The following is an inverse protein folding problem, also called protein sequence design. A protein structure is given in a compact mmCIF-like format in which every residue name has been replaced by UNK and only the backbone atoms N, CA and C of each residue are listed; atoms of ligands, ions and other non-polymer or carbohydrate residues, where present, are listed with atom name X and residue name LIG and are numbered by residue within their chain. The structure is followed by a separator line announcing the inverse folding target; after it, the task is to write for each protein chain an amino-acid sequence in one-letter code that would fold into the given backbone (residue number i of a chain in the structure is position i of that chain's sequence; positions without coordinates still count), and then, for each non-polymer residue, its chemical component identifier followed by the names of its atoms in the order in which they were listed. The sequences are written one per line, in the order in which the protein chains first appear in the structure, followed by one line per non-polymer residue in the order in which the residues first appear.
data_IF_697988118616
#
_entry.id   IF_697988118616
#
_cell.length_a   1.000
_cell.length_b   1.000
_cell.length_c   1.000
_cell.angle_alpha   90.00
_cell.angle_beta   90.00
_cell.angle_gamma   90.00
#
_symmetry.space_group_name_H-M   'P 1'
#
loop_
_entity.id
_entity.type
_entity.pdbx_description
1 polymer ?
#
# COMPACT_ATOMS: atom_id res chain seq x y z
N UNK A 1 -28.65 -24.22 17.66
CA UNK A 1 -28.63 -23.34 18.82
C UNK A 1 -27.41 -22.43 18.33
N UNK A 2 -27.81 -20.91 18.53
CA UNK A 2 -27.13 -19.98 18.46
C UNK A 2 -26.10 -19.38 19.81
N UNK A 3 -24.35 -18.87 20.02
CA UNK A 3 -24.32 -18.36 20.93
C UNK A 3 -23.51 -17.19 20.00
N UNK A 4 -23.73 -16.22 19.64
CA UNK A 4 -22.94 -15.10 18.99
C UNK A 4 -22.85 -13.83 20.17
N UNK A 5 -21.69 -13.36 20.12
CA UNK A 5 -21.81 -11.74 20.73
C UNK A 5 -21.44 -12.08 21.81
N UNK A 6 -20.12 -11.42 22.25
CA UNK A 6 -19.87 -10.31 23.32
C UNK A 6 -18.35 -10.15 23.51
N UNK A 7 -17.67 -8.97 23.10
CA UNK A 7 -16.60 -7.95 23.14
C UNK A 7 -17.41 -6.41 22.72
N UNK A 8 -17.87 -5.70 24.08
CA UNK A 8 -18.41 -4.41 23.85
C UNK A 8 -17.83 -3.39 23.22
N UNK A 9 -17.73 -2.27 22.65
CA UNK A 9 -17.12 -0.94 22.30
C UNK A 9 -17.46 0.29 23.54
N UNK A 10 -15.99 0.68 24.47
CA UNK A 10 -16.24 1.74 25.30
C UNK A 10 -17.11 3.06 25.20
N UNK A 11 -18.11 2.98 25.18
CA UNK A 11 -18.70 4.47 24.73
C UNK A 11 -18.71 5.48 25.92
N UNK A 12 -17.72 6.54 25.44
CA UNK A 12 -17.48 7.33 26.99
C UNK A 12 -18.86 7.94 27.12
N UNK A 13 -19.40 8.11 28.00
CA UNK A 13 -20.22 9.79 28.43
C UNK A 13 -19.66 10.14 30.09
N UNK A 14 -19.46 11.68 30.18
CA UNK A 14 -19.89 12.41 31.23
C UNK A 14 -18.84 11.97 32.58
N UNK A 15 -17.69 13.33 32.78
CA UNK A 15 -17.65 13.61 34.20
C UNK A 15 -17.71 15.16 33.91
N UNK A 16 -18.39 16.20 34.52
CA UNK A 16 -18.86 17.63 34.47
C UNK A 16 -17.94 17.86 35.55
N UNK A 17 -17.54 19.59 35.03
CA UNK A 17 -16.20 20.20 35.73
C UNK A 17 -16.14 20.69 37.22
N UNK A 18 -14.90 21.06 37.08
CA UNK A 18 -14.18 21.91 37.97
C UNK A 18 -13.07 22.49 37.30
N UNK A 19 -13.09 23.76 38.23
CA UNK A 19 -12.59 25.25 37.34
C UNK A 19 -11.19 25.66 37.62
N UNK A 20 -10.77 26.27 37.09
CA UNK A 20 -9.56 27.10 36.78
C UNK A 20 -9.07 27.54 38.11
N UNK A 21 -7.67 27.74 38.30
CA UNK A 21 -6.59 28.68 38.00
C UNK A 21 -5.13 29.08 38.34
N UNK A 22 -4.23 29.73 37.29
CA UNK A 22 -2.88 29.24 37.17
C UNK A 22 -1.69 29.27 38.32
N UNK A 23 -0.64 28.88 37.57
CA UNK A 23 0.39 29.65 37.18
C UNK A 23 1.96 29.32 36.67
N UNK A 24 2.00 30.02 35.63
CA UNK A 24 3.74 29.73 35.36
C UNK A 24 4.22 28.72 35.19
N UNK A 25 5.04 28.84 33.84
CA UNK A 25 6.41 28.00 33.76
C UNK A 25 6.62 27.90 32.31
N UNK A 26 7.18 28.93 31.74
CA UNK A 26 7.99 28.60 30.57
C UNK A 26 9.41 27.64 29.42
N UNK A 27 8.56 27.42 28.95
CA UNK A 27 9.83 26.89 27.82
C UNK A 27 9.32 26.33 26.56
N UNK A 28 8.87 27.28 25.48
CA UNK A 28 8.23 26.80 24.30
C UNK A 28 10.18 26.45 23.66
N UNK A 29 10.22 25.12 23.39
CA UNK A 29 11.45 24.71 22.68
C UNK A 29 10.60 24.24 21.17
N UNK A 30 10.58 25.20 20.52
CA UNK A 30 10.33 25.23 19.26
C UNK A 30 11.49 24.42 18.73
N UNK A 31 11.35 22.99 18.45
CA UNK A 31 12.27 22.38 18.19
C UNK A 31 11.93 22.04 16.08
N UNK A 32 12.13 23.59 15.94
CA UNK A 32 11.93 23.79 14.35
C UNK A 32 12.91 22.77 13.78
N UNK A 33 12.19 21.43 13.07
CA UNK A 33 12.69 20.12 11.98
C UNK A 33 13.30 21.05 10.56
N UNK A 34 14.06 21.99 10.56
CA UNK A 34 14.76 22.17 9.77
C UNK A 34 15.34 20.98 9.39
N UNK A 35 14.45 20.09 8.71
CA UNK A 35 15.37 19.12 7.45
C UNK A 35 15.44 19.57 6.05
N UNK A 36 16.56 20.03 5.41
CA UNK A 36 16.58 20.59 4.12
C UNK A 36 16.45 18.81 3.34
N UNK A 37 16.06 19.52 2.32
CA UNK A 37 15.28 18.09 1.17
C UNK A 37 17.10 17.56 0.38
N UNK A 38 17.44 16.67 1.05
CA UNK A 38 17.80 15.20 0.55
C UNK A 38 16.80 14.56 0.57
N UNK A 39 17.03 14.16 -1.01
CA UNK A 39 15.73 13.33 -1.74
C UNK A 39 15.96 11.89 -0.68
N UNK A 40 15.93 11.74 0.36
CA UNK A 40 15.65 10.05 1.44
C UNK A 40 15.43 9.43 0.52
N UNK A 41 15.70 8.28 0.81
CA UNK A 41 15.47 6.81 0.27
C UNK A 41 13.41 7.06 0.60
N UNK A 42 12.28 7.39 0.23
CA UNK A 42 11.07 6.96 1.22
C UNK A 42 10.70 5.69 1.73
N UNK A 43 10.62 5.52 3.20
CA UNK A 43 9.95 4.44 3.71
C UNK A 43 9.67 3.58 3.22
N UNK A 44 9.89 1.96 3.39
CA UNK A 44 9.17 1.06 2.55
C UNK A 44 7.67 1.17 3.14
N UNK A 45 7.11 1.72 4.05
CA UNK A 45 5.56 1.39 4.02
C UNK A 45 4.75 2.70 3.37
N UNK A 46 6.16 3.97 2.60
CA UNK A 46 5.44 4.41 1.68
C UNK A 46 5.37 3.89 0.16
N UNK A 47 6.57 3.32 0.30
CA UNK A 47 6.48 2.50 -1.08
C UNK A 47 5.46 0.94 -1.67
N UNK A 48 4.97 0.54 -0.48
CA UNK A 48 3.66 -0.18 0.01
C UNK A 48 2.80 0.05 -0.57
N UNK A 49 2.17 1.36 -0.05
CA UNK A 49 1.42 2.57 -0.67
C UNK A 49 1.24 2.21 -1.62
N UNK A 50 2.73 2.98 -2.33
CA UNK A 50 2.56 3.63 -4.01
C UNK A 50 2.16 2.12 -5.01
N UNK A 51 2.78 1.05 -4.33
CA UNK A 51 2.22 -0.02 -5.03
C UNK A 51 1.20 -0.60 -5.70
N UNK A 52 0.46 -0.68 -3.74
CA UNK A 52 -0.76 -0.68 -4.11
C UNK A 52 -1.93 0.09 -4.63
N UNK A 53 -1.44 1.87 -4.54
CA UNK A 53 -1.93 2.50 -5.31
C UNK A 53 -1.81 2.00 -7.14
N UNK A 54 -0.77 2.32 -7.42
CA UNK A 54 -1.11 1.33 -8.92
C UNK A 54 -1.12 -0.01 -9.08
N UNK A 55 -0.88 -0.89 -7.88
CA UNK A 55 -2.31 -2.30 -8.44
C UNK A 55 -3.57 -1.88 -8.89
N UNK A 56 -4.05 -1.22 -7.89
CA UNK A 56 -5.35 -0.59 -8.11
C UNK A 56 -5.89 0.52 -9.17
N UNK A 57 -5.17 0.97 -9.29
CA UNK A 57 -5.33 1.50 -10.81
C UNK A 57 -5.24 0.84 -12.08
N UNK A 58 -4.43 0.14 -12.34
CA UNK A 58 -4.09 -0.90 -13.24
C UNK A 58 -5.25 -2.44 -13.15
N UNK A 59 -6.51 -2.24 -12.08
CA UNK A 59 -7.19 -3.24 -11.85
C UNK A 59 -7.62 -4.26 -12.83
N UNK A 60 -7.33 -3.84 -14.49
CA UNK A 60 -7.69 -5.30 -15.39
C UNK A 60 -6.62 -6.19 -15.56
N UNK A 61 -5.27 -5.35 -15.28
CA UNK A 61 -4.35 -6.30 -15.47
C UNK A 61 -3.24 -6.91 -14.44
N UNK A 62 -3.46 -6.59 -12.96
CA UNK A 62 -3.29 -6.50 -11.79
C UNK A 62 -4.07 -7.54 -11.21
N UNK A 63 -5.05 -8.55 -11.71
CA UNK A 63 -5.84 -9.07 -10.96
C UNK A 63 -5.43 -10.66 -10.79
N UNK A 64 -4.62 -11.19 -9.48
CA UNK A 64 -3.88 -12.37 -9.56
C UNK A 64 -2.92 -12.23 -8.20
N UNK A 65 -2.33 -13.65 -8.24
CA UNK A 65 -1.68 -14.10 -6.89
C UNK A 65 -0.41 -13.17 -6.94
N UNK A 66 0.59 -13.17 -8.06
CA UNK A 66 1.95 -12.06 -8.30
C UNK A 66 1.50 -10.14 -7.30
N UNK A 67 0.80 -9.96 -7.41
CA UNK A 67 0.77 -8.60 -6.80
C UNK A 67 0.51 -8.91 -5.50
N UNK A 68 -0.82 -9.88 -5.06
CA UNK A 68 -0.85 -9.87 -3.36
C UNK A 68 1.00 -10.71 -2.83
N UNK A 69 1.17 -11.50 -3.56
CA UNK A 69 2.37 -12.22 -2.91
C UNK A 69 3.53 -10.85 -2.93
N UNK A 70 3.55 -9.90 -3.78
CA UNK A 70 4.24 -9.02 -3.95
C UNK A 70 4.27 -7.70 -2.67
N UNK A 71 2.78 -7.67 -2.84
CA UNK A 71 2.67 -6.48 -1.58
C UNK A 71 2.42 -7.30 0.06
N UNK A 72 2.12 -8.41 0.14
CA UNK A 72 2.26 -9.19 1.47
C UNK A 72 4.22 -9.21 1.82
N UNK A 73 4.75 -9.18 1.10
CA UNK A 73 6.27 -9.36 1.05
C UNK A 73 6.96 -8.02 1.48
N UNK A 74 6.13 -7.09 0.14
CA UNK A 74 6.91 -5.41 0.94
C UNK A 74 6.11 -5.07 2.38
N UNK A 75 5.08 -5.27 2.74
CA UNK A 75 4.15 -4.99 4.01
C UNK A 75 4.84 -5.66 5.80
N UNK A 76 5.42 -6.89 4.90
CA UNK A 76 6.60 -7.44 6.12
C UNK A 76 7.80 -6.86 5.98
N UNK A 77 8.57 -6.62 4.75
CA UNK A 77 9.52 -5.46 5.04
C UNK A 77 9.23 -4.09 5.67
N UNK A 78 8.10 -3.41 5.64
CA UNK A 78 8.24 -2.30 6.04
C UNK A 78 7.85 -2.73 7.66
N UNK A 79 7.40 -3.49 8.30
CA UNK A 79 6.76 -3.84 9.50
C UNK A 79 7.90 -4.27 10.03
N UNK A 80 9.20 -4.95 9.48
CA UNK A 80 10.64 -5.40 10.32
C UNK A 80 11.35 -4.52 9.90
N UNK A 81 11.21 -3.48 9.09
CA UNK A 81 11.62 -1.86 9.33
C UNK A 81 11.04 -1.23 10.66
N UNK A 82 10.29 -0.78 11.39
CA UNK A 82 10.00 -0.58 12.27
C UNK A 82 10.38 -0.89 13.68
N UNK A 83 10.45 -2.41 13.14
CA UNK A 83 11.09 -2.87 14.47
C UNK A 83 12.28 -2.68 14.79
N UNK A 84 12.80 -2.38 16.01
CA UNK A 84 14.39 -2.18 16.77
C UNK A 84 14.38 -3.34 16.92
N UNK A 85 15.79 -3.92 16.41
CA UNK A 85 16.62 -5.21 16.55
C UNK A 85 16.29 -5.70 17.85
N UNK A 86 16.40 -5.18 19.21
CA UNK A 86 16.36 -5.77 20.13
C UNK A 86 15.18 -6.13 20.85
N UNK A 87 13.92 -5.78 20.28
CA UNK A 87 13.27 -5.92 20.23
C UNK A 87 11.85 -6.72 19.67
N UNK A 88 13.07 -7.31 18.51
CA UNK A 88 12.11 -8.46 17.28
C UNK A 88 12.25 -9.98 18.17
N UNK A 89 10.22 -9.80 18.84
CA UNK A 89 9.77 -11.13 19.04
C UNK A 89 9.12 -11.73 18.26
N UNK A 90 8.50 -12.44 18.07
CA UNK A 90 7.42 -13.29 17.18
C UNK A 90 5.95 -12.40 17.15
N UNK A 91 5.43 -12.13 18.53
CA UNK A 91 4.84 -11.02 19.17
C UNK A 91 4.97 -9.85 18.88
N UNK A 92 5.89 -9.10 19.11
CA UNK A 92 5.94 -7.96 18.47
C UNK A 92 5.87 -7.85 17.05
N UNK A 93 6.62 -8.77 16.09
CA UNK A 93 6.23 -8.96 14.59
C UNK A 93 4.73 -8.86 14.26
N UNK A 94 4.12 -10.05 15.00
CA UNK A 94 2.78 -10.17 14.74
C UNK A 94 2.08 -8.80 14.88
N UNK A 95 2.16 -8.26 16.35
CA UNK A 95 1.62 -7.41 16.70
C UNK A 95 2.08 -5.69 15.47
N UNK A 96 2.86 -5.37 15.24
CA UNK A 96 3.56 -4.84 14.26
C UNK A 96 2.76 -4.72 13.08
N UNK A 97 2.56 -6.32 11.98
CA UNK A 97 2.49 -6.75 11.18
C UNK A 97 0.85 -6.30 10.92
N UNK A 98 -0.02 -6.55 12.38
CA UNK A 98 -1.33 -6.31 12.63
C UNK A 98 -1.34 -5.02 12.30
N UNK A 99 -0.67 -4.25 12.97
CA UNK A 99 -0.78 -2.48 13.00
C UNK A 99 -0.65 -2.52 11.55
N UNK A 100 0.29 -2.53 10.55
CA UNK A 100 0.52 -2.21 9.52
C UNK A 100 -0.61 -2.52 8.29
N UNK A 101 -1.31 -3.81 8.18
CA UNK A 101 -2.53 -3.82 7.58
C UNK A 101 -3.26 -2.95 8.13
N UNK A 102 -3.61 -2.64 9.63
CA UNK A 102 -4.69 -1.77 9.85
C UNK A 102 -4.72 -0.42 9.21
N UNK A 103 -3.12 -0.04 9.36
CA UNK A 103 -3.02 1.82 8.65
C UNK A 103 -3.39 1.43 7.18
N UNK A 104 -2.77 0.48 6.68
CA UNK A 104 -2.74 0.12 4.81
C UNK A 104 -4.66 0.25 4.78
N UNK A 105 -5.16 -0.38 5.37
CA UNK A 105 -6.79 -0.73 5.26
C UNK A 105 -7.49 0.68 5.57
N UNK A 106 -6.98 1.52 6.84
CA UNK A 106 -7.50 2.76 6.92
C UNK A 106 -6.85 3.85 5.29
N UNK A 107 -5.43 3.55 5.25
CA UNK A 107 -5.41 4.23 3.95
C UNK A 107 -5.97 3.99 2.77
N UNK A 108 -6.25 2.92 1.95
CA UNK A 108 -6.81 2.39 1.33
C UNK A 108 -7.96 1.75 1.22
N UNK A 109 -9.18 2.26 0.85
CA UNK A 109 -10.36 2.20 0.48
C UNK A 109 -10.37 1.27 -0.82
N UNK A 110 -9.67 0.84 -1.17
CA UNK A 110 -9.76 -0.23 -2.87
C UNK A 110 -9.92 -1.82 -2.24
N UNK A 111 -10.66 -2.81 -3.12
CA UNK A 111 -10.59 -3.91 -3.16
C UNK A 111 -9.07 -4.76 -2.61
N UNK A 112 -7.87 -4.55 -3.69
CA UNK A 112 -7.00 -5.23 -2.95
C UNK A 112 -6.22 -5.10 -1.49
N UNK A 113 -6.34 -3.74 -0.69
CA UNK A 113 -6.80 -3.55 1.02
C UNK A 113 -7.64 -4.68 1.28
N UNK A 114 -8.15 -4.89 1.09
CA UNK A 114 -9.78 -5.70 1.58
C UNK A 114 -9.13 -7.24 1.47
N UNK A 115 -8.65 -7.51 0.20
CA UNK A 115 -8.10 -8.55 -0.46
C UNK A 115 -7.01 -8.88 0.49
N UNK A 116 -6.16 -8.13 0.75
CA UNK A 116 -4.58 -8.29 1.40
C UNK A 116 -5.27 -8.10 2.83
N UNK A 117 -6.45 -8.02 3.73
CA UNK A 117 -6.32 -8.40 4.88
C UNK A 117 -7.08 -9.85 5.48
N UNK A 118 -7.43 -10.03 4.36
CA UNK A 118 -7.71 -11.69 4.04
C UNK A 118 -6.65 -12.23 3.84
N UNK A 119 -6.02 -11.96 3.01
CA UNK A 119 -4.85 -12.80 2.64
C UNK A 119 -3.81 -13.26 4.15
N UNK A 120 -3.58 -12.15 4.63
CA UNK A 120 -2.71 -11.87 5.99
C UNK A 120 -3.64 -12.76 7.14
N UNK A 121 -5.03 -13.31 6.77
CA UNK A 121 -5.75 -13.59 8.24
C UNK A 121 -5.32 -15.23 7.99
N UNK A 122 -4.41 -16.05 8.82
CA UNK A 122 -3.45 -17.10 9.55
C UNK A 122 -4.87 -17.93 9.31
N UNK A 123 -5.17 -18.94 8.15
CA UNK A 123 -5.85 -20.27 8.58
C UNK A 123 -5.11 -21.28 9.71
N UNK A 124 -6.50 -21.30 10.61
CA UNK A 124 -6.34 -22.75 11.10
C UNK A 124 -5.22 -22.28 12.96
N UNK A 125 -5.01 -21.12 12.81
CA UNK A 125 -4.35 -20.78 13.97
C UNK A 125 -2.96 -20.69 14.39
N UNK A 126 -2.38 -20.79 12.69
CA UNK A 126 -0.75 -20.67 12.92
C UNK A 126 -0.33 -19.25 12.96
N UNK A 127 0.48 -18.80 13.81
CA UNK A 127 0.95 -17.85 13.76
C UNK A 127 1.89 -16.79 12.77
N UNK A 128 1.36 -15.49 12.78
CA UNK A 128 1.60 -14.37 11.84
C UNK A 128 3.48 -14.70 11.75
N UNK A 129 4.24 -14.88 12.12
CA UNK A 129 5.92 -15.00 12.33
C UNK A 129 5.83 -16.23 11.56
N UNK A 130 4.90 -17.67 11.63
CA UNK A 130 5.26 -18.92 10.76
C UNK A 130 4.73 -18.18 9.28
N UNK A 131 3.67 -17.28 9.18
CA UNK A 131 3.17 -17.04 7.97
C UNK A 131 4.33 -16.21 7.32
N UNK A 132 5.34 -15.41 7.88
CA UNK A 132 6.20 -14.32 8.05
C UNK A 132 7.23 -15.46 7.32
N UNK A 133 7.81 -16.56 8.12
CA UNK A 133 9.44 -17.58 7.72
C UNK A 133 8.65 -17.87 6.25
N UNK A 134 7.44 -18.58 6.35
CA UNK A 134 6.97 -19.01 5.38
C UNK A 134 7.14 -17.90 3.36
N UNK A 135 6.65 -16.69 4.13
CA UNK A 135 6.95 -15.79 2.44
C UNK A 135 8.61 -15.55 2.58
N UNK A 136 9.05 -15.44 3.60
CA UNK A 136 10.37 -15.13 3.31
C UNK A 136 10.95 -15.75 2.78
N UNK A 137 10.96 -17.89 3.04
CA UNK A 137 11.31 -18.80 2.02
C UNK A 137 10.82 -18.99 0.73
N UNK A 138 9.79 -18.60 0.56
CA UNK A 138 9.13 -18.66 -0.91
C UNK A 138 9.59 -17.47 -1.96
N UNK A 139 9.51 -15.96 -0.92
CA UNK A 139 10.75 -15.18 -1.78
C UNK A 139 11.17 -14.50 -1.18
N UNK A 140 12.46 -14.49 -1.15
CA UNK A 140 14.14 -14.13 -0.83
C UNK A 140 13.57 -12.42 -1.57
N UNK A 141 14.90 -11.45 -0.38
CA UNK A 141 14.66 -10.73 -1.14
C UNK A 141 15.64 -10.29 -2.23
N UNK A 142 16.65 -10.90 -2.68
CA UNK A 142 16.91 -10.35 -4.31
C UNK A 142 15.34 -11.17 -5.38
N UNK A 143 14.97 -12.20 -4.97
CA UNK A 143 13.39 -12.41 -6.17
C UNK A 143 12.42 -11.50 -5.32
N UNK A 144 12.41 -11.00 -4.62
CA UNK A 144 10.97 -9.94 -4.15
C UNK A 144 11.47 -8.51 -5.17
N UNK A 145 12.87 -8.05 -5.70
CA UNK A 145 13.29 -7.11 -6.34
C UNK A 145 13.01 -7.07 -8.04
N UNK A 146 13.62 -8.77 -7.78
CA UNK A 146 13.15 -8.97 -9.24
C UNK A 146 11.68 -9.13 -9.73
N UNK A 147 10.56 -9.94 -8.70
CA UNK A 147 9.35 -9.99 -8.75
C UNK A 147 8.95 -8.48 -9.11
N UNK A 148 8.85 -7.58 -8.50
CA UNK A 148 8.88 -6.07 -8.36
C UNK A 148 9.15 -5.91 -9.67
N UNK A 149 10.34 -5.34 -10.23
CA UNK A 149 10.85 -4.88 -11.63
C UNK A 149 10.00 -5.62 -12.69
N UNK A 150 9.69 -7.00 -12.98
CA UNK A 150 9.22 -7.79 -14.00
C UNK A 150 7.52 -7.19 -13.94
N UNK A 151 7.16 -6.91 -12.32
CA UNK A 151 6.05 -6.49 -12.36
C UNK A 151 5.57 -5.46 -13.29
N UNK A 152 6.46 -4.73 -12.78
CA UNK A 152 6.29 -2.72 -13.34
C UNK A 152 6.06 -3.00 -14.77
N UNK A 153 7.54 -3.82 -15.20
CA UNK A 153 7.85 -3.86 -16.72
C UNK A 153 6.63 -4.31 -17.22
N UNK A 154 6.15 -5.84 -17.23
CA UNK A 154 5.02 -6.20 -17.54
C UNK A 154 3.79 -5.19 -17.67
N UNK A 155 3.49 -4.64 -16.45
CA UNK A 155 2.28 -3.58 -16.45
C UNK A 155 2.58 -2.41 -17.73
N UNK A 156 3.89 -1.80 -17.66
CA UNK A 156 4.07 -0.98 -18.31
C UNK A 156 3.81 -1.45 -19.95
N UNK A 157 4.57 -2.58 -20.14
CA UNK A 157 3.98 -3.17 -21.76
C UNK A 157 2.94 -3.55 -21.95
N UNK A 158 2.44 -3.85 -20.52
CA UNK A 158 0.43 -3.68 -21.54
C UNK A 158 -0.13 -2.34 -21.34
N UNK A 159 0.75 -1.39 -20.81
CA UNK A 159 0.12 0.04 -21.47
C UNK A 159 0.05 0.23 -22.94
N UNK A 160 -1.08 0.86 -23.13
CA UNK A 160 -1.67 1.89 -24.56
C UNK A 160 -0.07 2.53 -24.76
N UNK A 161 0.39 2.69 -26.29
CA UNK A 161 0.88 3.83 -26.59
C UNK A 161 0.22 5.26 -25.94
N UNK A 162 1.58 6.41 -25.89
CA UNK A 162 0.61 7.69 -25.51
C UNK A 162 -0.09 8.29 -26.86
N UNK A 163 -1.14 8.57 -26.61
CA UNK A 163 -1.92 8.98 -27.74
C UNK A 163 -1.10 9.70 -28.69
N UNK A 164 -0.25 10.55 -28.36
CA UNK A 164 1.13 11.14 -29.46
C UNK A 164 1.91 10.01 -30.62
N UNK A 165 2.19 8.79 -29.81
CA UNK A 165 2.79 8.05 -31.06
C UNK A 165 1.73 6.70 -31.65
N UNK A 166 0.04 6.97 -30.76
CA UNK A 166 -0.85 6.28 -31.83
C UNK A 166 -1.49 6.94 -32.83
N UNK A 167 -1.22 8.04 -32.81
CA UNK A 167 -1.89 9.47 -34.10
C UNK A 167 -0.83 9.25 -35.12
N UNK A 168 0.41 9.46 -34.29
CA UNK A 168 1.85 9.18 -35.41
C UNK A 168 1.74 8.06 -36.34
N UNK A 169 1.38 6.75 -35.71
CA UNK A 169 0.57 5.51 -36.39
C UNK A 169 -0.51 5.40 -37.33
N UNK A 170 -1.19 6.50 -36.87
CA UNK A 170 -2.66 6.87 -37.79
C UNK A 170 -3.53 5.48 -37.41
N UNK A 171 -3.59 5.30 -35.79
CA UNK A 171 -4.25 3.97 -35.44
C UNK A 171 -4.71 4.87 -33.88
N UNK A 172 -5.09 5.56 -33.69
CA UNK A 172 -6.12 6.03 -32.43
C UNK A 172 -6.36 4.56 -31.81
N UNK A 173 -6.49 4.34 -30.61
CA UNK A 173 -7.39 3.03 -29.87
C UNK A 173 -8.83 3.16 -30.12
N UNK A 174 -9.58 2.51 -30.33
CA UNK A 174 -11.17 2.47 -30.44
C UNK A 174 -11.69 2.74 -31.78
N UNK A 175 -10.37 3.73 -32.22
CA UNK A 175 -10.93 3.79 -33.67
C UNK A 175 -10.16 3.11 -34.98
N UNK A 176 -10.82 3.04 -36.08
CA UNK A 176 -10.05 2.06 -37.41
C UNK A 176 -9.31 3.85 -37.72
N UNK A 177 -8.63 3.31 -39.13
CA UNK A 177 -7.30 4.09 -39.91
C UNK A 177 -8.45 5.62 -40.37
N UNK A 178 -9.27 5.48 -40.69
CA UNK A 178 -10.13 6.29 -41.95
C UNK A 178 -10.60 7.18 -40.54
N UNK A 179 -11.16 6.68 -39.43
CA UNK A 179 -11.72 7.37 -38.71
C UNK A 179 -10.59 8.64 -37.74
N UNK A 180 -9.26 7.47 -37.19
CA UNK A 180 -8.66 8.31 -36.82
C UNK A 180 -8.03 9.33 -37.76
N UNK A 181 -8.19 9.15 -39.20
CA UNK A 181 -7.55 10.28 -40.58
C UNK A 181 -8.75 11.54 -40.19
N UNK A 182 -9.69 11.07 -40.54
CA UNK A 182 -10.76 11.91 -40.06
C UNK A 182 -10.85 12.64 -39.16
N UNK A 183 -10.41 12.46 -38.06
CA UNK A 183 -9.92 12.99 -36.77
C UNK A 183 -9.24 14.60 -36.35
N UNK A 184 -7.80 13.37 -37.54
CA UNK A 184 -6.82 14.38 -37.47
C UNK A 184 -7.11 15.40 -38.24
N UNK A 185 -7.73 15.35 -39.54
CA UNK A 185 -8.08 16.44 -40.50
C UNK A 185 -9.31 17.43 -39.86
N UNK A 186 -9.80 16.70 -38.72
CA UNK A 186 -10.90 17.71 -38.05
C UNK A 186 -10.12 18.68 -37.01
N UNK A 187 -9.12 18.26 -36.74
CA UNK A 187 -8.23 18.74 -35.22
C UNK A 187 -6.94 19.29 -35.87
N UNK A 188 -6.84 19.69 -37.43
CA UNK A 188 -5.94 20.54 -37.66
C UNK A 188 -4.25 19.60 -37.82
N UNK A 189 -4.22 18.49 -37.58
CA UNK A 189 -2.71 18.08 -37.33
C UNK A 189 -2.50 17.28 -38.60
N UNK A 190 -1.54 17.41 -39.65
CA UNK A 190 -1.66 16.92 -40.36
C UNK A 190 -0.29 15.83 -40.79
#
# INVERSE_FOLDING_TARGET
MNNFLRYAWPTSQNLSPVEAHPAAGHQKVHHKQKNGHRRGVPPLSEIVTQFILLCNNASTKTQGEKPRRITARLLMQAALEELPLPERSPESLDQQLLKAVENLNAALTRQLGIDMANYWSPPGGISLATQVETFSREMPLPRLQDAIVDFVSGLIEGLEAPVLVQLERGQLQGLNRAETQQLKDRVGLR
#
